data_IF_287106147438
#
_entry.id   IF_287106147438
#
_cell.length_a   1.000
_cell.length_b   1.000
_cell.length_c   1.000
_cell.angle_alpha   90.00
_cell.angle_beta   90.00
_cell.angle_gamma   90.00
#
_symmetry.space_group_name_H-M   'P 1'
#
loop_
_entity.id
_entity.type
_entity.pdbx_description
1 polymer ?
#
# COMPACT_ATOMS: atom_id res chain seq x y z
N UNK A 1 18.35 30.66 11.19
CA UNK A 1 17.25 30.41 11.65
C UNK A 1 16.27 28.84 11.07
N UNK A 2 15.67 28.08 12.41
CA UNK A 2 15.62 26.80 12.25
C UNK A 2 14.40 26.44 11.41
N UNK A 3 14.34 26.11 10.58
CA UNK A 3 13.20 25.69 9.71
C UNK A 3 12.43 24.81 10.78
N UNK A 4 11.33 25.07 11.01
CA UNK A 4 10.13 23.74 12.77
C UNK A 4 9.97 23.17 11.08
N UNK A 5 10.96 21.36 11.44
CA UNK A 5 11.04 20.12 11.18
C UNK A 5 9.30 19.54 11.78
N UNK A 6 8.07 20.26 10.76
CA UNK A 6 6.86 19.58 11.10
C UNK A 6 6.99 18.27 11.02
N UNK A 7 6.79 17.51 12.13
CA UNK A 7 7.57 16.08 12.03
C UNK A 7 6.46 15.16 11.61
N UNK A 8 6.51 14.83 10.38
CA UNK A 8 5.79 14.08 9.33
C UNK A 8 5.19 12.83 9.90
N UNK A 9 4.22 12.77 9.96
CA UNK A 9 3.64 11.76 10.72
C UNK A 9 3.56 10.24 9.85
N UNK A 10 3.81 9.32 11.05
CA UNK A 10 4.97 8.27 10.36
C UNK A 10 3.84 7.69 9.05
N UNK A 11 4.14 7.20 8.25
CA UNK A 11 3.30 6.10 7.22
C UNK A 11 3.86 5.07 6.96
N UNK A 12 3.17 4.06 6.34
CA UNK A 12 3.51 3.02 5.61
C UNK A 12 2.91 2.52 4.62
N UNK A 13 3.72 3.00 3.41
CA UNK A 13 3.57 2.83 2.15
C UNK A 13 3.14 1.59 1.61
N UNK A 14 2.59 0.98 0.64
CA UNK A 14 2.81 0.02 -0.13
C UNK A 14 3.90 -0.37 -0.65
N UNK A 15 4.87 -1.14 -0.47
CA UNK A 15 6.24 -1.58 -1.14
C UNK A 15 5.79 -2.31 -2.47
N UNK A 16 4.93 -2.84 -2.83
CA UNK A 16 4.36 -3.30 -4.08
C UNK A 16 4.42 -1.89 -5.20
N UNK A 17 3.44 -0.95 -4.66
CA UNK A 17 3.17 0.02 -5.57
C UNK A 17 4.36 0.64 -5.54
N UNK A 18 5.29 1.38 -4.74
CA UNK A 18 6.99 2.07 -5.06
C UNK A 18 7.30 1.08 -5.96
N UNK A 19 7.33 -0.20 -5.88
CA UNK A 19 8.30 -1.25 -7.04
C UNK A 19 7.76 -1.78 -8.05
N UNK A 20 6.61 -1.24 -8.59
CA UNK A 20 6.09 -0.99 -9.55
C UNK A 20 5.79 0.43 -10.20
N UNK A 21 6.19 1.48 -9.68
CA UNK A 21 6.54 2.53 -9.81
C UNK A 21 7.92 2.78 -10.49
N UNK A 22 8.82 2.04 -9.71
CA UNK A 22 10.87 2.11 -10.18
C UNK A 22 10.63 1.41 -11.36
N UNK A 23 9.78 -0.36 -11.88
CA UNK A 23 10.05 -1.17 -12.23
C UNK A 23 9.15 -0.18 -13.58
N UNK A 24 8.63 0.39 -13.10
CA UNK A 24 7.75 1.75 -15.25
C UNK A 24 8.93 2.71 -15.09
N UNK A 25 9.84 3.12 -14.37
CA UNK A 25 10.94 4.58 -14.81
C UNK A 25 11.90 3.27 -15.48
N UNK A 26 11.98 2.41 -15.14
CA UNK A 26 13.06 0.78 -15.60
C UNK A 26 13.13 0.74 -16.99
N UNK A 27 11.58 1.01 -17.54
CA UNK A 27 11.40 0.23 -18.89
C UNK A 27 12.06 1.30 -20.16
N UNK A 28 12.75 0.93 -20.76
CA UNK A 28 13.09 1.14 -22.36
C UNK A 28 15.23 1.24 -21.47
N UNK A 29 15.58 1.58 -22.99
CA UNK A 29 16.93 1.72 -22.86
C UNK A 29 17.44 2.61 -21.55
N UNK A 30 18.15 2.56 -20.55
CA UNK A 30 18.77 3.13 -19.72
C UNK A 30 20.06 4.21 -20.07
N UNK A 31 20.95 4.00 -21.54
CA UNK A 31 21.47 4.46 -21.97
C UNK A 31 21.50 5.25 -23.03
N UNK A 32 22.01 6.27 -23.72
CA UNK A 32 22.04 6.31 -25.00
C UNK A 32 22.86 5.43 -26.06
N UNK A 33 22.67 5.53 -27.60
CA UNK A 33 23.80 4.96 -28.15
C UNK A 33 24.99 5.61 -28.08
N UNK A 34 25.29 6.58 -27.52
CA UNK A 34 27.03 7.24 -27.33
C UNK A 34 27.18 6.32 -25.80
N UNK A 35 26.70 5.28 -25.17
CA UNK A 35 27.06 4.68 -24.05
C UNK A 35 26.62 5.47 -22.68
N UNK A 36 25.96 6.97 -23.13
CA UNK A 36 26.32 7.91 -21.67
C UNK A 36 24.75 7.38 -20.96
N UNK A 37 24.60 8.04 -19.78
CA UNK A 37 23.84 7.45 -19.10
C UNK A 37 22.37 8.59 -19.42
N UNK A 38 21.18 8.22 -19.44
CA UNK A 38 20.11 9.26 -19.43
C UNK A 38 19.93 9.87 -18.10
N UNK A 39 20.11 11.25 -18.51
CA UNK A 39 20.03 11.33 -16.80
C UNK A 39 18.83 11.83 -15.79
N UNK A 40 17.96 11.89 -16.76
CA UNK A 40 16.33 12.24 -16.20
C UNK A 40 15.91 10.78 -16.08
N UNK A 41 16.34 9.56 -16.39
CA UNK A 41 15.71 8.78 -16.22
C UNK A 41 16.36 8.60 -14.66
N UNK A 42 17.68 8.24 -14.53
CA UNK A 42 18.61 8.25 -13.03
C UNK A 42 17.92 9.33 -12.04
N UNK A 43 17.63 10.46 -12.67
CA UNK A 43 16.79 11.53 -11.36
C UNK A 43 15.50 11.07 -11.40
N UNK A 44 14.67 10.50 -12.18
CA UNK A 44 13.47 10.46 -11.60
C UNK A 44 13.60 9.20 -10.70
N UNK A 45 14.20 7.78 -10.74
CA UNK A 45 14.19 7.05 -9.69
C UNK A 45 15.26 7.34 -8.52
N UNK A 46 15.97 8.26 -8.30
CA UNK A 46 16.70 8.70 -7.28
C UNK A 46 15.05 9.27 -6.22
N UNK A 47 14.13 10.33 -6.97
CA UNK A 47 13.51 10.96 -6.36
C UNK A 47 12.76 9.91 -5.54
N UNK A 48 12.14 8.99 -6.30
CA UNK A 48 11.38 7.63 -5.68
C UNK A 48 11.96 7.04 -4.72
N UNK A 49 13.37 6.98 -4.63
CA UNK A 49 14.79 5.84 -3.94
C UNK A 49 14.27 7.37 -2.24
N UNK A 50 14.43 8.61 -2.62
CA UNK A 50 14.25 9.59 -1.56
C UNK A 50 12.98 9.76 -0.71
N UNK A 51 12.03 9.38 -1.68
CA UNK A 51 10.92 9.05 -0.77
C UNK A 51 10.54 8.09 0.10
N UNK A 52 11.53 6.42 -0.63
CA UNK A 52 11.36 5.43 0.23
C UNK A 52 11.95 6.25 1.92
N UNK A 53 12.91 6.66 1.84
CA UNK A 53 14.09 7.13 2.57
C UNK A 53 13.14 8.28 3.52
N UNK A 54 12.68 8.63 2.57
CA UNK A 54 11.41 9.59 3.92
C UNK A 54 10.44 9.18 4.28
N UNK A 55 10.07 7.92 4.23
CA UNK A 55 9.52 7.15 5.21
C UNK A 55 9.81 6.42 6.11
N UNK A 56 11.26 6.33 6.13
CA UNK A 56 12.09 5.44 6.72
C UNK A 56 12.32 6.07 7.95
N UNK A 57 12.26 7.79 7.78
CA UNK A 57 12.68 8.73 9.22
C UNK A 57 11.77 8.96 10.23
N UNK A 58 10.66 8.78 9.37
CA UNK A 58 9.47 8.79 10.67
C UNK A 58 9.27 7.52 11.01
N UNK A 59 9.45 7.40 12.65
CA UNK A 59 9.02 6.17 12.88
C UNK A 59 7.97 6.75 14.24
N UNK A 60 7.01 5.21 14.37
CA UNK A 60 5.56 5.08 15.05
C UNK A 60 6.58 5.39 16.76
N UNK A 61 5.71 6.17 17.64
CA UNK A 61 5.92 6.52 18.90
C UNK A 61 4.90 5.11 19.68
N UNK A 62 5.53 3.77 19.09
CA UNK A 62 5.01 2.77 19.68
C UNK A 62 5.55 2.32 20.80
N UNK A 63 5.57 2.10 21.91
CA UNK A 63 6.39 1.06 22.47
C UNK A 63 6.34 -0.29 22.29
N UNK A 64 7.60 -0.93 22.20
CA UNK A 64 7.72 -2.53 22.07
C UNK A 64 6.95 -3.66 22.63
N UNK A 65 6.09 -3.97 22.10
CA UNK A 65 5.59 -5.34 23.08
C UNK A 65 5.92 -6.40 22.41
N UNK A 66 7.08 -7.43 23.05
CA UNK A 66 7.64 -8.52 22.38
C UNK A 66 7.54 -9.52 22.28
N UNK A 67 6.37 -9.76 23.56
CA UNK A 67 5.32 -10.53 23.26
C UNK A 67 4.11 -11.49 22.27
N UNK A 68 3.45 -10.05 22.35
CA UNK A 68 2.63 -9.86 20.84
C UNK A 68 3.73 -10.07 19.65
N UNK A 69 4.61 -9.26 19.28
CA UNK A 69 5.07 -9.32 18.13
C UNK A 69 5.44 -10.65 17.94
N UNK A 70 5.95 -11.86 19.16
CA UNK A 70 6.61 -12.87 18.95
C UNK A 70 4.98 -13.76 18.57
N UNK A 71 3.72 -13.77 19.29
CA UNK A 71 2.98 -13.92 18.71
C UNK A 71 2.36 -14.17 17.33
N UNK A 72 2.33 -12.28 17.17
CA UNK A 72 1.98 -12.01 15.92
C UNK A 72 2.68 -13.17 14.44
N UNK A 73 4.37 -12.97 14.77
CA UNK A 73 4.80 -13.68 14.10
C UNK A 73 4.94 -14.98 13.88
N UNK A 74 4.43 -15.93 15.02
CA UNK A 74 4.25 -17.41 15.01
C UNK A 74 2.81 -17.73 14.04
N UNK A 75 1.70 -16.38 14.50
CA UNK A 75 0.69 -16.45 13.86
C UNK A 75 0.38 -16.33 12.02
N UNK A 76 1.19 -15.40 11.72
CA UNK A 76 1.68 -14.98 10.27
C UNK A 76 2.19 -16.39 9.77
N UNK A 77 3.43 -17.12 10.32
CA UNK A 77 4.06 -17.78 9.76
C UNK A 77 2.94 -19.30 9.72
N UNK A 78 2.36 -19.46 10.51
CA UNK A 78 1.28 -20.18 10.39
C UNK A 78 -0.05 -20.41 9.48
N UNK A 79 -0.35 -19.09 8.82
CA UNK A 79 -1.36 -19.20 8.10
C UNK A 79 -0.78 -18.53 6.66
N UNK A 80 1.03 -18.80 6.72
CA UNK A 80 1.47 -17.65 5.23
C UNK A 80 1.05 -18.60 4.08
N UNK A 81 0.61 -19.74 4.02
CA UNK A 81 0.04 -20.28 2.47
C UNK A 81 -1.55 -20.95 2.56
N UNK A 82 -2.35 -20.28 3.81
CA UNK A 82 -3.48 -20.56 3.82
C UNK A 82 -4.02 -19.87 3.10
N UNK A 83 -5.49 -19.28 2.71
CA UNK A 83 -6.20 -18.76 2.03
C UNK A 83 -7.27 -18.50 3.47
N UNK A 84 -6.90 -17.32 3.92
CA UNK A 84 -7.28 -16.34 4.69
C UNK A 84 -8.64 -15.77 4.26
N UNK A 85 -8.93 -15.32 3.09
CA UNK A 85 -10.35 -15.40 2.85
C UNK A 85 -11.10 -16.80 2.97
N UNK A 86 -10.99 -17.82 2.76
CA UNK A 86 -11.68 -18.94 2.66
C UNK A 86 -11.66 -19.00 4.44
N UNK A 87 -10.66 -18.99 5.46
CA UNK A 87 -10.61 -19.10 6.73
C UNK A 87 -11.24 -17.90 7.72
N UNK A 88 -11.51 -17.18 6.87
CA UNK A 88 -12.02 -16.08 7.73
C UNK A 88 -13.54 -16.05 7.56
N UNK A 89 -14.17 -16.87 5.98
CA UNK A 89 -15.68 -17.02 5.09
C UNK A 89 -16.67 -18.08 6.36
N UNK A 90 -15.73 -19.01 6.96
CA UNK A 90 -15.45 -20.45 7.73
C UNK A 90 -16.10 -19.88 9.45
N UNK A 91 -15.41 -18.22 9.44
CA UNK A 91 -15.60 -18.04 11.36
C UNK A 91 -16.82 -17.09 11.27
N UNK A 92 -17.98 -17.29 11.94
CA UNK A 92 -19.53 -16.89 12.16
C UNK A 92 -19.10 -15.78 12.81
N UNK A 93 -18.02 -15.32 13.01
CA UNK A 93 -18.06 -13.67 13.97
C UNK A 93 -17.54 -12.70 13.15
N UNK A 94 -16.57 -13.14 12.04
CA UNK A 94 -15.93 -11.88 11.34
C UNK A 94 -16.57 -11.20 9.79
N UNK A 95 -17.74 -11.90 9.34
CA UNK A 95 -18.52 -10.98 8.52
C UNK A 95 -20.23 -10.55 8.43
N UNK A 96 -19.88 -9.85 9.84
CA UNK A 96 -21.26 -9.14 9.85
C UNK A 96 -21.19 -7.87 8.89
N UNK A 97 -22.08 -7.82 7.89
CA UNK A 97 -22.92 -7.07 7.49
C UNK A 97 -22.31 -5.78 6.85
N UNK A 98 -21.36 -5.17 6.41
CA UNK A 98 -20.82 -3.83 5.96
C UNK A 98 -20.84 -3.77 4.28
N UNK A 99 -20.37 -5.17 3.45
CA UNK A 99 -20.21 -5.29 2.24
C UNK A 99 -21.75 -5.43 1.32
N UNK A 100 -22.55 -5.86 1.97
CA UNK A 100 -24.24 -5.98 1.85
C UNK A 100 -24.67 -4.85 1.85
N UNK A 101 -24.69 -4.22 3.23
CA UNK A 101 -25.45 -2.51 2.74
C UNK A 101 -24.78 -1.77 1.77
N UNK A 102 -23.17 -1.59 1.34
CA UNK A 102 -22.59 -0.84 0.09
C UNK A 102 -23.21 -1.26 -0.89
N UNK A 103 -23.28 -2.83 -1.32
CA UNK A 103 -23.71 -3.48 -2.69
C UNK A 103 -25.23 -3.07 -2.49
N UNK A 104 -26.24 -3.22 -1.86
CA UNK A 104 -27.33 -2.50 -1.52
C UNK A 104 -27.35 -1.38 -2.36
N UNK A 105 -26.46 -0.41 -1.56
CA UNK A 105 -26.85 1.41 -2.31
C UNK A 105 -26.37 1.93 -3.42
N UNK A 106 -25.65 0.61 -3.87
CA UNK A 106 -25.20 0.74 -5.17
C UNK A 106 -25.90 0.49 -6.24
N UNK A 107 -26.45 -0.52 -5.85
CA UNK A 107 -27.47 -1.36 -6.87
C UNK A 107 -28.80 -0.22 -6.85
N UNK A 108 -29.25 0.10 -5.44
CA UNK A 108 -30.46 1.02 -5.56
C UNK A 108 -30.04 2.70 -6.20
N UNK A 109 -28.73 3.35 -6.25
CA UNK A 109 -28.56 4.24 -7.14
C UNK A 109 -28.49 4.28 -8.80
N UNK A 110 -27.95 2.53 -9.16
CA UNK A 110 -27.95 2.21 -10.41
C UNK A 110 -29.36 2.24 -11.15
N UNK A 111 -30.73 1.29 -10.19
CA UNK A 111 -31.85 1.40 -10.32
C UNK A 111 -32.53 2.58 -10.56
N UNK A 112 -32.23 3.35 -9.76
CA UNK A 112 -32.49 5.08 -9.87
C UNK A 112 -32.39 5.34 -10.71
N UNK A 113 -31.12 5.51 -11.61
CA UNK A 113 -30.91 6.25 -12.86
C UNK A 113 -31.43 5.43 -14.34
N UNK A 114 -31.49 3.86 -13.79
CA UNK A 114 -32.06 3.49 -14.87
C UNK A 114 -33.77 3.55 -14.95
N UNK A 115 -34.41 4.14 -13.69
CA UNK A 115 -35.75 4.61 -14.24
C UNK A 115 -35.95 5.89 -14.78
N UNK A 116 -34.75 6.68 -14.61
CA UNK A 116 -34.44 8.20 -14.92
C UNK A 116 -34.33 8.44 -16.37
N UNK A 117 -34.24 7.32 -17.13
CA UNK A 117 -34.02 6.93 -18.75
C UNK A 117 -35.09 6.25 -19.61
N UNK A 118 -36.74 6.03 -18.65
CA UNK A 118 -37.59 5.94 -19.36
C UNK A 118 -38.34 7.42 -19.54
#
# INVERSE_FOLDING_TARGET
MGGEHTTKKPTLPSAHILAMHVQQLEIGAFTLTTGAYKWTKLRSIAKVVSQVHAFQEAVYPYSPDRDLQGYLRRRIARFTTSDIHLLAANSHANFQQSSERQTRRIQDTLRRVKATFQ
#
